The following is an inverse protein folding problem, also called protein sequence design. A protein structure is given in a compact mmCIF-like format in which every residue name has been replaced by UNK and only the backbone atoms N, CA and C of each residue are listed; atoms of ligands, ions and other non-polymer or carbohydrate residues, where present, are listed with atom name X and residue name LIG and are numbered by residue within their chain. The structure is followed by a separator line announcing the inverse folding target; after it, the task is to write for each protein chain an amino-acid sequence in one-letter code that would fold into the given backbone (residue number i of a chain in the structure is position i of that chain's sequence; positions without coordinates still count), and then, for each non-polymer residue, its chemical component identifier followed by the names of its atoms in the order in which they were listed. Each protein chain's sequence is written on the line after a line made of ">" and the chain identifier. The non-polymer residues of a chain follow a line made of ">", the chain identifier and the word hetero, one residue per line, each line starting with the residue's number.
data_IF_461499647413
#
_entry.id   IF_461499647413
#
_cell.length_a   1.000
_cell.length_b   1.000
_cell.length_c   1.000
_cell.angle_alpha   90.00
_cell.angle_beta   90.00
_cell.angle_gamma   90.00
#
_symmetry.space_group_name_H-M   'P 1'
#
loop_
_entity.id
_entity.type
_entity.pdbx_description
1 polymer ?
#
# COMPACT_ATOMS: atom_id res chain seq x y z
N UNK A 1 -0.89 17.20 -14.28
CA UNK A 1 -1.46 17.80 -12.91
C UNK A 1 -2.58 16.70 -12.39
N UNK A 2 -3.68 17.00 -12.95
CA UNK A 2 -4.93 16.07 -13.01
C UNK A 2 -4.83 14.38 -13.02
N UNK A 3 -4.14 14.16 -14.08
CA UNK A 3 -4.09 12.71 -14.15
C UNK A 3 -3.20 12.11 -13.11
N UNK A 4 -1.93 12.64 -12.48
CA UNK A 4 -1.10 12.53 -11.78
C UNK A 4 -1.73 12.60 -10.16
N UNK A 5 -2.58 13.62 -10.01
CA UNK A 5 -3.40 13.45 -8.95
C UNK A 5 -4.56 12.11 -8.85
N UNK A 6 -5.41 12.20 -10.11
CA UNK A 6 -6.24 10.54 -9.77
C UNK A 6 -5.03 9.46 -9.70
N UNK A 7 -3.72 9.52 -10.04
CA UNK A 7 -3.08 8.15 -9.90
C UNK A 7 -2.82 8.37 -8.52
N UNK A 8 -2.47 9.19 -7.69
CA UNK A 8 -1.96 9.59 -6.40
C UNK A 8 -3.33 8.22 -5.79
N UNK A 9 -4.24 8.91 -6.16
CA UNK A 9 -5.70 9.00 -5.23
C UNK A 9 -6.01 7.18 -5.31
N UNK A 10 -5.58 7.05 -6.44
CA UNK A 10 -5.77 5.35 -7.21
C UNK A 10 -5.00 4.53 -5.91
N UNK A 11 -3.68 4.57 -6.13
CA UNK A 11 -2.97 3.98 -5.35
C UNK A 11 -3.08 4.01 -3.60
N UNK A 12 -3.48 4.91 -3.72
CA UNK A 12 -4.19 5.39 -1.79
C UNK A 12 -5.36 4.21 -1.62
N UNK A 13 -5.68 4.35 -2.47
CA UNK A 13 -7.34 3.40 -1.95
C UNK A 13 -6.75 2.14 -2.08
N UNK A 14 -6.17 1.47 -3.27
CA UNK A 14 -5.47 0.31 -3.10
C UNK A 14 -4.67 -0.45 -1.97
N UNK A 15 -3.56 0.52 -1.66
CA UNK A 15 -3.11 0.64 -0.14
C UNK A 15 -4.10 0.14 0.67
N UNK A 16 -5.40 1.02 1.42
CA UNK A 16 -6.00 0.61 2.01
C UNK A 16 -6.76 -0.53 1.87
N UNK A 17 -7.26 -0.78 0.38
CA UNK A 17 -8.01 -2.11 0.37
C UNK A 17 -7.14 -3.06 0.74
N UNK A 18 -5.77 -3.32 0.30
CA UNK A 18 -4.89 -4.30 0.63
C UNK A 18 -4.75 -4.65 2.09
N UNK A 19 -4.87 -3.85 3.09
CA UNK A 19 -4.72 -4.13 4.12
C UNK A 19 -5.84 -5.41 4.87
N UNK A 20 -6.99 -4.33 4.30
CA UNK A 20 -8.20 -5.53 4.27
C UNK A 20 -8.15 -6.81 3.97
N UNK A 21 -7.93 -6.70 2.96
CA UNK A 21 -7.68 -8.00 2.51
C UNK A 21 -6.50 -9.46 2.99
N UNK A 22 -5.56 -8.28 3.51
CA UNK A 22 -4.47 -8.86 3.96
C UNK A 22 -5.04 -9.85 5.52
N UNK A 23 -5.63 -9.08 6.21
CA UNK A 23 -6.26 -9.33 7.35
C UNK A 23 -7.05 -10.82 7.07
N UNK A 24 -7.83 -10.79 5.61
CA UNK A 24 -8.81 -12.02 5.63
C UNK A 24 -8.46 -12.77 5.42
N UNK A 25 -7.00 -12.53 4.06
CA UNK A 25 -6.60 -13.79 3.95
C UNK A 25 -6.00 -14.23 4.99
N UNK A 26 -4.78 -13.93 5.68
CA UNK A 26 -4.47 -14.17 7.11
C UNK A 26 -5.58 -15.28 7.92
N UNK A 27 -6.64 -14.74 8.32
CA UNK A 27 -7.33 -15.12 9.04
C UNK A 27 -7.93 -16.77 8.28
N UNK A 28 -8.07 -16.47 6.97
CA UNK A 28 -8.60 -17.73 6.29
C UNK A 28 -7.63 -18.87 6.43
N UNK A 29 -6.00 -18.50 6.43
CA UNK A 29 -5.23 -19.73 6.79
C UNK A 29 -5.11 -20.23 8.15
N UNK A 30 -5.15 -18.85 9.01
CA UNK A 30 -5.69 -19.41 10.31
C UNK A 30 -7.00 -20.58 11.08
N UNK A 31 -7.96 -20.26 10.36
CA UNK A 31 -8.78 -21.13 10.15
C UNK A 31 -8.89 -22.46 9.87
N UNK A 32 -8.11 -22.94 8.96
CA UNK A 32 -7.06 -24.10 8.65
C UNK A 32 -6.53 -24.62 9.30
N UNK A 33 -5.50 -23.61 9.66
CA UNK A 33 -4.28 -24.62 10.87
C UNK A 33 -4.91 -24.88 12.21
N UNK A 34 -6.49 -24.16 12.24
CA UNK A 34 -6.82 -25.06 13.70
C UNK A 34 -7.73 -25.92 13.56
N UNK A 35 -8.66 -26.33 12.29
CA UNK A 35 -8.89 -27.14 11.54
C UNK A 35 -7.93 -28.51 11.37
N UNK A 36 -6.68 -28.52 10.63
CA UNK A 36 -5.88 -29.42 10.41
C UNK A 36 -4.50 -28.95 11.16
N UNK A 37 -4.16 -29.08 12.32
CA UNK A 37 -3.02 -28.94 13.13
C UNK A 37 -1.75 -29.97 12.95
N UNK A 38 -2.28 -30.74 11.95
CA UNK A 38 -1.03 -32.25 12.01
C UNK A 38 -0.38 -31.39 10.57
N UNK A 39 -1.25 -30.99 9.23
CA UNK A 39 -0.72 -30.29 7.86
C UNK A 39 0.37 -29.28 8.07
N UNK A 40 1.58 -29.10 8.12
CA UNK A 40 2.58 -28.03 8.24
C UNK A 40 2.37 -27.34 7.34
N UNK A 41 2.01 -27.59 6.17
CA UNK A 41 1.90 -26.65 4.49
C UNK A 41 0.73 -25.73 4.81
N UNK A 42 -0.09 -25.83 6.00
CA UNK A 42 -0.81 -24.31 6.71
C UNK A 42 0.23 -23.49 7.01
N UNK A 43 0.96 -24.26 8.66
CA UNK A 43 2.27 -23.41 9.08
C UNK A 43 3.07 -23.08 8.21
N UNK A 44 3.47 -23.42 6.76
CA UNK A 44 4.51 -22.69 6.15
C UNK A 44 3.81 -21.70 4.91
N UNK A 45 2.28 -22.07 4.50
CA UNK A 45 1.37 -21.18 4.04
C UNK A 45 1.61 -19.49 5.22
N UNK A 46 0.89 -19.85 6.28
CA UNK A 46 0.83 -18.88 7.32
C UNK A 46 2.40 -17.48 7.49
N UNK A 47 3.80 -18.49 7.39
CA UNK A 47 5.04 -18.07 7.58
C UNK A 47 4.90 -16.97 5.83
N UNK A 48 4.78 -17.56 4.91
CA UNK A 48 5.01 -17.46 3.51
C UNK A 48 4.19 -16.05 2.94
N UNK A 49 2.64 -16.06 3.95
CA UNK A 49 2.02 -15.00 3.88
C UNK A 49 2.73 -13.61 4.68
N UNK A 50 2.62 -13.96 6.16
CA UNK A 50 3.27 -13.07 6.61
C UNK A 50 4.53 -12.23 6.14
N UNK A 51 5.44 -13.29 5.60
CA UNK A 51 6.84 -13.03 5.03
C UNK A 51 6.47 -11.32 4.00
N UNK A 52 5.95 -11.94 3.29
CA UNK A 52 5.08 -11.57 1.69
C UNK A 52 4.45 -10.19 2.25
N UNK A 53 3.66 -10.09 3.46
CA UNK A 53 3.45 -8.81 3.90
C UNK A 53 3.88 -7.40 4.26
N UNK A 54 5.26 -7.61 4.94
CA UNK A 54 6.53 -7.28 5.54
C UNK A 54 6.62 -6.34 4.29
N UNK A 55 7.04 -7.38 3.53
CA UNK A 55 7.99 -6.69 2.29
C UNK A 55 6.69 -6.11 1.42
N UNK A 56 5.87 -6.53 0.92
CA UNK A 56 4.72 -5.53 0.62
C UNK A 56 4.56 -4.22 1.03
N UNK A 57 4.48 -4.11 2.79
CA UNK A 57 4.16 -3.17 3.46
C UNK A 57 5.50 -2.02 2.81
N UNK A 58 6.96 -2.35 3.10
CA UNK A 58 7.86 -1.37 2.85
C UNK A 58 7.82 -1.04 1.77
N UNK A 59 7.20 -1.80 0.64
CA UNK A 59 7.00 -1.33 -0.56
C UNK A 59 5.93 -0.16 -1.04
N UNK A 60 5.13 -0.43 -0.20
CA UNK A 60 3.75 0.69 0.03
C UNK A 60 4.28 2.31 0.76
N UNK A 61 5.04 1.79 1.72
CA UNK A 61 5.75 3.02 2.34
C UNK A 61 6.34 3.87 1.48
N UNK A 62 8.17 3.28 0.63
CA UNK A 62 8.24 3.95 -0.54
C UNK A 62 7.22 4.22 -1.32
N UNK A 63 6.31 4.24 -2.32
CA UNK A 63 5.47 4.10 -3.15
C UNK A 63 5.11 5.47 -2.74
N UNK A 64 4.23 5.61 -1.42
CA UNK A 64 3.74 7.09 -0.49
C UNK A 64 4.44 7.33 -0.62
N UNK A 65 5.60 7.76 -0.02
CA UNK A 65 6.80 9.24 -0.21
C UNK A 65 7.21 9.05 -1.88
N UNK A 66 7.09 8.53 -2.50
CA UNK A 66 7.55 9.02 -3.89
C UNK A 66 6.28 10.20 -4.50
N UNK A 67 5.06 9.30 -4.41
CA UNK A 67 4.01 10.06 -4.53
C UNK A 67 4.13 11.84 -4.03
N UNK A 68 4.50 11.50 -2.87
CA UNK A 68 4.56 12.57 -2.21
C UNK A 68 5.27 13.82 -2.75
N UNK A 69 6.61 13.26 -2.88
CA UNK A 69 7.76 14.29 -3.70
C UNK A 69 7.14 14.70 -5.05
N UNK A 70 6.49 13.36 -5.89
CA UNK A 70 6.13 13.89 -7.30
C UNK A 70 4.82 15.03 -7.16
N UNK A 71 3.64 14.65 -6.36
CA UNK A 71 2.44 15.82 -6.33
C UNK A 71 3.41 17.29 -5.87
N UNK A 72 4.67 16.95 -4.63
CA UNK A 72 5.06 18.41 -4.05
C UNK A 72 6.09 19.02 -5.32
N UNK A 73 6.35 18.39 -6.39
CA UNK A 73 7.42 19.05 -7.38
C UNK A 73 6.49 19.78 -8.54
N UNK A 74 5.28 18.62 -8.45
CA UNK A 74 4.32 19.15 -9.44
C UNK A 74 4.06 20.54 -8.97
N UNK A 75 3.35 20.44 -8.04
CA UNK A 75 2.82 21.92 -7.28
C UNK A 75 3.99 23.24 -7.26
N UNK A 76 5.16 22.74 -6.99
CA UNK A 76 6.08 23.97 -6.69
C UNK A 76 6.36 24.20 -8.44
N UNK A 77 6.18 23.62 -9.52
CA UNK A 77 6.25 24.01 -10.87
C UNK A 77 5.00 24.99 -11.53
N UNK A 78 4.01 24.89 -10.54
CA UNK A 78 3.06 25.46 -11.18
C UNK A 78 3.03 26.75 -11.13
N UNK A 79 2.77 27.33 -12.17
CA UNK A 79 2.15 28.70 -12.23
C UNK A 79 1.85 29.36 -11.13
N UNK A 80 0.74 28.37 -10.87
CA UNK A 80 -0.38 28.83 -9.52
C UNK A 80 0.98 29.32 -7.69
N UNK A 81 1.59 29.10 -7.75
CA UNK A 81 2.63 29.37 -6.92
C UNK A 81 3.51 30.50 -7.03
N UNK A 82 3.74 30.83 -8.43
CA UNK A 82 3.94 31.85 -8.84
C UNK A 82 3.82 33.26 -8.65
N UNK A 83 2.06 32.82 -8.77
CA UNK A 83 1.21 34.54 -8.59
C UNK A 83 1.36 34.34 -6.78
N UNK A 84 1.21 33.69 -6.38
CA UNK A 84 1.05 33.97 -4.63
C UNK A 84 2.61 34.52 -4.29
N UNK A 85 3.57 33.92 -4.92
CA UNK A 85 4.99 34.48 -4.53
C UNK A 85 5.16 35.97 -5.22
N UNK A 86 4.44 36.74 -5.67
CA UNK A 86 3.75 38.08 -6.19
C UNK A 86 3.50 38.78 -5.69
N UNK A 87 2.29 38.37 -4.65
CA UNK A 87 1.47 39.19 -3.98
C UNK A 87 1.75 39.55 -2.60
#
# INVERSE_FOLDING_TARGET
>A
MLSEFHRAQTSALLIREFSRENSLSRAKICSKLIKYPDLEDYVAALKEHDDQQISLAHQYLRDIRNMYVALNDMIRKSPVMDVISFS
#
